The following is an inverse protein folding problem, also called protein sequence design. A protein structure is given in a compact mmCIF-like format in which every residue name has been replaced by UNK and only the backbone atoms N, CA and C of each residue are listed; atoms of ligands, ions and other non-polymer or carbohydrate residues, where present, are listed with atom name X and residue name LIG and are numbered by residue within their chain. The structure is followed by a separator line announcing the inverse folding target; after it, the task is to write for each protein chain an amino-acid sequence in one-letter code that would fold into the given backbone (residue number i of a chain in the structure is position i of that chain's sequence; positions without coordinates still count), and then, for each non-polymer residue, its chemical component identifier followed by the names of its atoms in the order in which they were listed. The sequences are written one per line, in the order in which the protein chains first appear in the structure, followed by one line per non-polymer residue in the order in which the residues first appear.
data_IF_422008976367
#
_entry.id   IF_422008976367
#
_cell.length_a   1.000
_cell.length_b   1.000
_cell.length_c   1.000
_cell.angle_alpha   90.00
_cell.angle_beta   90.00
_cell.angle_gamma   90.00
#
_symmetry.space_group_name_H-M   'P 1'
#
loop_
_entity.id
_entity.type
_entity.pdbx_description
1 polymer ?
#
# COMPACT_ATOMS: atom_id res chain seq x y z
N UNK A 1 -17.82 -2.24 9.35
CA UNK A 1 -16.62 -2.76 9.41
C UNK A 1 -16.03 -3.02 10.94
N UNK A 2 -15.31 -4.20 10.98
CA UNK A 2 -14.93 -5.14 12.57
C UNK A 2 -13.60 -4.97 11.78
N UNK A 3 -12.40 -3.59 12.50
CA UNK A 3 -10.85 -3.79 12.08
C UNK A 3 -10.20 -4.19 13.30
N UNK A 4 -9.33 -5.53 12.90
CA UNK A 4 -8.86 -5.68 14.77
C UNK A 4 -7.19 -4.55 14.62
N UNK A 5 -6.81 -4.10 13.73
CA UNK A 5 -6.00 -3.37 14.16
C UNK A 5 -6.08 -1.74 14.73
N UNK A 6 -7.09 -1.39 14.84
CA UNK A 6 -8.01 -0.65 15.09
C UNK A 6 -8.43 -0.68 16.19
N UNK A 7 -8.59 -1.73 16.63
CA UNK A 7 -9.33 -1.99 18.38
C UNK A 7 -8.25 -2.44 18.82
N UNK A 8 -7.39 -2.34 18.27
CA UNK A 8 -6.30 -3.05 19.32
C UNK A 8 -4.94 -1.76 19.28
N UNK A 9 -5.15 -0.87 18.68
CA UNK A 9 -4.99 0.96 18.71
C UNK A 9 -3.27 0.43 17.51
N UNK A 10 -3.14 -0.32 17.02
CA UNK A 10 -1.79 -0.73 15.82
C UNK A 10 -2.04 -0.11 14.57
N UNK A 11 -2.99 0.21 14.39
CA UNK A 11 -3.73 1.24 13.24
C UNK A 11 -4.92 2.33 13.64
N UNK A 12 -4.52 4.00 13.16
CA UNK A 12 -5.30 4.87 13.48
C UNK A 12 -5.49 5.76 12.16
N UNK A 13 -5.09 5.08 10.97
CA UNK A 13 -5.80 5.80 9.88
C UNK A 13 -7.10 6.20 9.19
N UNK A 14 -8.11 5.09 9.94
CA UNK A 14 -9.46 5.08 9.92
C UNK A 14 -9.99 5.64 11.03
N UNK A 15 -9.82 7.23 10.64
CA UNK A 15 -10.58 7.90 11.94
C UNK A 15 -11.75 7.99 12.30
N UNK A 16 -12.53 7.85 11.29
CA UNK A 16 -14.46 7.64 11.18
C UNK A 16 -14.71 6.21 11.56
N UNK A 17 -13.87 5.33 11.85
CA UNK A 17 -13.98 3.76 11.83
C UNK A 17 -15.17 3.19 13.26
N UNK A 18 -14.95 4.39 14.24
CA UNK A 18 -16.12 4.04 15.14
C UNK A 18 -17.52 4.58 15.18
N UNK A 19 -17.70 5.73 14.20
CA UNK A 19 -19.04 6.21 13.75
C UNK A 19 -19.71 4.75 12.50
N UNK A 20 -21.43 5.06 12.93
CA UNK A 20 -21.78 3.97 12.10
C UNK A 20 -21.64 5.00 10.68
N UNK A 21 -22.05 3.26 9.53
CA UNK A 21 -21.75 4.40 7.93
C UNK A 21 -22.64 5.32 7.97
N UNK A 22 -23.73 4.87 8.02
CA UNK A 22 -24.85 6.38 7.34
C UNK A 22 -24.63 7.13 8.30
N UNK A 23 -24.30 7.15 9.65
CA UNK A 23 -23.89 8.90 10.05
C UNK A 23 -22.77 9.12 9.62
N UNK A 24 -21.43 8.62 9.05
CA UNK A 24 -20.31 8.76 7.97
C UNK A 24 -20.75 10.04 6.87
N UNK A 25 -21.77 9.38 6.43
CA UNK A 25 -22.61 9.63 4.81
C UNK A 25 -22.78 10.91 5.20
N UNK A 26 -24.29 10.94 6.34
CA UNK A 26 -24.74 12.03 6.48
C UNK A 26 -23.92 13.02 6.98
N UNK A 27 -22.87 12.97 8.08
CA UNK A 27 -22.09 13.95 8.44
C UNK A 27 -21.36 14.69 6.95
N UNK A 28 -20.49 13.93 5.99
CA UNK A 28 -19.87 14.05 5.01
C UNK A 28 -20.34 15.09 4.42
N UNK A 29 -21.85 14.51 3.88
CA UNK A 29 -23.09 15.47 2.84
C UNK A 29 -23.52 16.51 3.53
N UNK A 30 -23.58 16.84 4.60
CA UNK A 30 -23.93 18.09 5.88
C UNK A 30 -22.84 19.14 5.46
N UNK A 31 -21.08 18.04 6.11
CA UNK A 31 -20.02 19.37 6.01
C UNK A 31 -19.18 20.05 4.49
N UNK A 32 -20.11 19.21 3.62
CA UNK A 32 -19.78 19.39 1.80
C UNK A 32 -20.65 20.86 2.06
N UNK A 33 -21.98 20.35 2.02
CA UNK A 33 -23.15 21.99 2.05
C UNK A 33 -23.13 22.92 2.75
N UNK A 34 -22.62 22.49 4.19
CA UNK A 34 -21.93 23.79 4.45
C UNK A 34 -20.69 24.84 4.25
N UNK A 35 -19.78 24.00 3.61
CA UNK A 35 -18.66 24.92 3.37
C UNK A 35 -18.78 25.19 1.63
N UNK A 36 -19.85 24.41 0.93
CA UNK A 36 -20.32 25.15 -0.45
C UNK A 36 -21.19 26.32 -0.25
N UNK A 37 -21.85 26.42 0.61
CA UNK A 37 -22.98 27.50 0.77
C UNK A 37 -22.65 28.83 0.38
N UNK A 38 -21.67 29.14 0.55
CA UNK A 38 -21.51 30.62 0.43
C UNK A 38 -21.07 30.68 -1.08
N UNK A 39 -20.37 30.11 -1.83
CA UNK A 39 -20.00 29.71 -3.14
C UNK A 39 -20.67 29.32 -4.28
N UNK A 40 -21.72 28.51 -3.67
CA UNK A 40 -22.63 27.80 -4.84
C UNK A 40 -24.25 27.20 -4.20
N UNK A 41 -25.13 28.00 -4.97
CA UNK A 41 -26.39 27.32 -4.67
C UNK A 41 -26.82 26.13 -5.49
N UNK A 42 -26.48 25.20 -4.93
CA UNK A 42 -26.51 23.72 -5.25
C UNK A 42 -27.57 22.92 -5.64
N UNK A 43 -28.41 22.05 -5.98
CA UNK A 43 -29.14 20.84 -5.64
C UNK A 43 -28.35 19.65 -4.87
N UNK A 44 -28.89 19.07 -4.35
CA UNK A 44 -28.06 18.06 -3.22
C UNK A 44 -28.53 16.71 -3.60
N UNK A 45 -27.91 15.65 -4.69
CA UNK A 45 -28.39 14.59 -4.34
C UNK A 45 -28.17 13.56 -3.28
N UNK A 46 -28.30 12.34 -2.98
CA UNK A 46 -28.01 11.63 -1.74
C UNK A 46 -27.18 11.25 -2.40
N UNK A 47 -26.33 11.17 -0.93
CA UNK A 47 -24.67 10.36 -1.11
C UNK A 47 -24.76 8.83 -1.98
N UNK A 48 -23.64 8.80 -2.61
CA UNK A 48 -23.14 7.42 -3.21
C UNK A 48 -22.10 6.59 -2.48
N UNK A 49 -22.98 5.34 -1.36
CA UNK A 49 -22.13 4.87 -0.36
C UNK A 49 -20.97 3.92 -1.21
N UNK A 50 -20.28 3.84 -1.14
CA UNK A 50 -18.94 3.03 -1.00
C UNK A 50 -19.36 1.58 -0.67
N UNK A 51 -18.28 0.47 -0.48
CA UNK A 51 -18.23 -0.66 0.31
C UNK A 51 -17.21 -0.28 1.30
N UNK A 52 -17.79 -0.79 2.71
CA UNK A 52 -17.33 -0.17 3.75
C UNK A 52 -15.56 -1.30 3.72
N UNK A 53 -15.57 -2.17 3.09
CA UNK A 53 -13.85 -2.88 3.13
C UNK A 53 -13.76 -3.30 1.32
N UNK A 54 -12.49 -3.41 1.45
CA UNK A 54 -12.07 -4.26 -0.12
C UNK A 54 -12.09 -2.85 -1.24
N UNK A 55 -12.53 -1.61 -0.79
CA UNK A 55 -12.60 -0.57 -1.59
C UNK A 55 -11.29 -0.03 -2.17
N UNK A 56 -10.06 -0.25 -1.49
CA UNK A 56 -9.05 0.16 -1.31
C UNK A 56 -7.68 -0.81 -2.69
N UNK A 57 -7.58 -0.04 -4.18
CA UNK A 57 -7.54 -1.41 -4.82
C UNK A 57 -5.72 -0.89 -5.10
N UNK A 58 -5.09 0.48 -4.40
CA UNK A 58 -3.24 0.47 -4.12
C UNK A 58 -3.18 0.42 -2.60
N UNK A 59 -2.46 0.04 -2.47
CA UNK A 59 -1.57 -0.44 -1.01
C UNK A 59 -0.36 0.58 -1.29
N UNK A 60 0.08 1.21 -0.14
CA UNK A 60 1.17 2.11 -0.02
C UNK A 60 2.47 1.43 1.22
N UNK A 61 2.73 0.08 1.06
CA UNK A 61 3.23 -0.33 2.25
C UNK A 61 4.50 -0.24 2.61
N UNK A 62 5.61 0.57 3.72
CA UNK A 62 6.54 1.10 4.19
C UNK A 62 6.74 -0.52 4.79
N UNK A 63 8.30 -0.69 4.07
CA UNK A 63 9.15 -2.00 4.36
C UNK A 63 9.82 -1.11 5.88
N UNK A 64 9.32 -1.84 6.82
CA UNK A 64 9.93 -2.07 8.04
C UNK A 64 10.50 -2.95 8.96
N UNK A 65 10.68 -3.25 10.27
CA UNK A 65 11.19 -4.45 10.57
C UNK A 65 12.86 -4.49 10.11
N UNK A 66 13.54 -6.15 9.98
CA UNK A 66 14.27 -6.77 9.82
C UNK A 66 14.83 -6.86 8.26
N UNK A 67 16.05 -7.52 8.07
CA UNK A 67 16.43 -8.78 6.42
C UNK A 67 15.38 -9.81 6.50
N UNK A 68 15.67 -10.64 7.87
CA UNK A 68 14.95 -11.73 8.09
C UNK A 68 13.52 -11.63 8.46
N UNK A 69 12.92 -10.54 8.82
CA UNK A 69 11.56 -10.43 9.17
C UNK A 69 11.12 -8.63 9.25
N UNK A 70 10.86 -8.70 7.83
CA UNK A 70 10.30 -7.42 7.10
C UNK A 70 8.70 -6.80 7.15
N UNK A 71 8.68 -6.06 8.02
CA UNK A 71 6.63 -5.65 8.33
C UNK A 71 6.57 -4.71 6.96
N UNK A 72 5.28 -4.80 6.84
CA UNK A 72 4.30 -4.13 5.58
C UNK A 72 3.71 -3.74 6.25
N UNK A 73 3.49 -2.31 6.19
CA UNK A 73 2.53 -1.68 6.77
C UNK A 73 2.84 -0.52 6.92
N UNK A 74 2.82 0.36 7.92
CA UNK A 74 3.28 1.89 8.51
C UNK A 74 4.50 1.34 9.54
N UNK A 75 4.90 2.84 9.09
CA UNK A 75 6.39 2.92 10.41
C UNK A 75 5.63 4.42 11.35
N UNK A 76 5.64 4.12 12.68
CA UNK A 76 5.24 4.49 13.69
C UNK A 76 6.52 5.42 14.10
N UNK A 77 5.96 7.12 14.74
CA UNK A 77 7.06 8.19 15.86
C UNK A 77 8.47 6.82 15.85
N UNK A 78 9.68 6.75 15.33
CA UNK A 78 10.70 5.95 15.75
C UNK A 78 11.20 5.07 15.08
N UNK A 79 10.63 4.74 13.96
CA UNK A 79 10.70 4.17 12.51
C UNK A 79 10.09 2.56 12.93
N UNK A 80 9.97 2.16 13.95
CA UNK A 80 9.23 1.02 14.26
C UNK A 80 8.42 0.47 13.33
N UNK A 81 8.09 -0.70 12.37
CA UNK A 81 7.22 -0.65 11.47
C UNK A 81 5.75 -2.06 12.07
N UNK A 82 4.51 -1.15 12.18
CA UNK A 82 3.58 -2.26 12.23
C UNK A 82 3.39 -3.05 10.87
N UNK A 83 3.16 -4.20 10.85
CA UNK A 83 2.50 -5.02 9.92
C UNK A 83 1.09 -4.99 9.71
N UNK A 84 0.92 -4.19 8.76
CA UNK A 84 -0.58 -4.05 8.27
C UNK A 84 -1.34 -4.70 6.54
N UNK A 85 -0.75 -6.20 6.68
CA UNK A 85 -1.35 -7.26 5.13
C UNK A 85 -2.38 -7.21 5.31
N UNK A 86 -3.03 -7.46 6.64
CA UNK A 86 -4.23 -8.02 6.51
C UNK A 86 -5.53 -7.13 6.74
N UNK A 87 -5.30 -5.63 6.28
CA UNK A 87 -5.57 -4.27 6.32
C UNK A 87 -7.43 -4.70 5.24
N UNK A 88 -8.11 -4.75 6.21
CA UNK A 88 -9.31 -5.13 5.51
C UNK A 88 -10.28 -3.96 4.95
N UNK A 89 -9.41 -2.45 4.47
CA UNK A 89 -9.33 -1.77 3.62
C UNK A 89 -8.94 -2.43 1.75
N UNK A 90 -8.05 -3.63 1.92
CA UNK A 90 -7.61 -3.91 0.51
C UNK A 90 -8.41 -5.42 0.31
N UNK A 91 -8.22 -5.37 -0.92
CA UNK A 91 -9.29 -6.78 -1.75
C UNK A 91 -8.43 -8.43 -0.98
N UNK A 92 -9.18 -8.96 -1.03
CA UNK A 92 -9.00 -10.53 -0.56
C UNK A 92 -7.52 -10.89 -1.66
N UNK A 93 -7.80 -10.73 -2.67
CA UNK A 93 -6.47 -10.87 -3.64
C UNK A 93 -5.32 -10.12 -3.45
N UNK A 94 -5.26 -9.03 -2.94
CA UNK A 94 -4.04 -7.93 -2.55
C UNK A 94 -3.74 -8.42 -1.08
N UNK A 95 -4.45 -8.60 -0.63
CA UNK A 95 -4.19 -9.18 1.61
C UNK A 95 -2.93 -10.62 1.49
N UNK A 96 -3.56 -11.41 0.09
CA UNK A 96 -3.14 -12.64 -0.22
C UNK A 96 -1.94 -12.62 -0.75
N UNK A 97 -1.97 -11.57 -1.60
CA UNK A 97 -0.10 -11.01 -2.10
C UNK A 97 0.79 -10.60 -1.24
N UNK A 98 0.59 -10.01 0.06
CA UNK A 98 1.44 -9.79 0.51
C UNK A 98 2.53 -10.73 1.03
N UNK A 99 2.12 -12.12 1.39
CA UNK A 99 2.95 -12.97 2.25
C UNK A 99 4.17 -13.31 1.10
N UNK A 100 3.73 -13.66 -0.22
CA UNK A 100 4.93 -13.98 -1.41
C UNK A 100 6.21 -13.00 -1.28
N UNK A 101 5.23 -11.48 -1.27
CA UNK A 101 5.93 -10.29 -1.57
C UNK A 101 6.66 -10.54 0.14
N UNK A 102 6.97 -10.06 0.84
CA UNK A 102 7.80 -10.62 2.02
C UNK A 102 8.22 -11.46 1.73
N UNK A 103 8.76 -12.80 1.56
CA UNK A 103 9.06 -13.98 1.39
C UNK A 103 10.21 -13.73 0.21
N UNK A 104 9.98 -12.53 -0.87
CA UNK A 104 10.89 -12.19 -1.89
C UNK A 104 11.69 -11.10 -1.48
N UNK A 105 11.09 -10.35 -0.50
CA UNK A 105 12.22 -9.35 0.06
C UNK A 105 13.53 -10.07 1.31
N UNK A 106 12.76 -11.20 1.58
CA UNK A 106 13.59 -12.02 2.83
C UNK A 106 14.83 -12.87 2.09
N UNK A 107 14.55 -13.74 0.50
CA UNK A 107 15.10 -14.26 -0.70
C UNK A 107 16.05 -13.39 -0.68
N UNK A 108 15.59 -12.22 -0.75
CA UNK A 108 16.24 -11.04 -2.05
C UNK A 108 17.31 -10.41 -0.65
N UNK A 109 17.14 -10.59 0.65
CA UNK A 109 18.00 -10.04 1.60
C UNK A 109 17.81 -8.38 1.19
N UNK A 110 16.89 -7.79 1.16
CA UNK A 110 16.35 -6.76 1.07
C UNK A 110 16.33 -5.62 2.47
N UNK A 111 17.37 -5.18 3.19
CA UNK A 111 16.93 -4.15 4.54
C UNK A 111 16.67 -3.25 4.36
N UNK A 112 15.50 -3.18 5.35
CA UNK A 112 14.56 -1.82 5.64
C UNK A 112 15.48 -0.45 5.42
N UNK A 113 14.46 0.49 5.16
CA UNK A 113 15.29 1.76 4.83
C UNK A 113 14.94 2.55 6.22
N UNK A 114 15.99 2.85 7.24
CA UNK A 114 15.95 3.52 8.45
C UNK A 114 15.72 4.92 8.10
N UNK A 115 15.20 5.75 8.64
CA UNK A 115 14.76 6.94 7.96
C UNK A 115 15.82 8.01 9.21
N UNK A 116 15.88 7.72 10.17
CA UNK A 116 17.27 8.36 11.19
C UNK A 116 18.66 8.27 10.97
N UNK A 117 19.05 7.34 10.33
CA UNK A 117 20.22 6.62 10.00
C UNK A 117 20.72 6.75 8.92
N UNK A 118 19.28 6.99 7.53
CA UNK A 118 18.98 7.37 6.32
C UNK A 118 20.40 6.02 5.63
N UNK A 119 19.95 4.65 6.23
CA UNK A 119 20.40 3.47 5.81
C UNK A 119 19.78 2.34 5.58
N UNK A 120 19.89 1.68 5.04
CA UNK A 120 19.16 0.34 4.62
C UNK A 120 18.75 0.61 2.93
N UNK A 121 17.39 0.30 2.46
CA UNK A 121 17.59 -0.12 0.97
C UNK A 121 16.22 -0.33 0.46
N UNK A 122 15.19 -1.21 1.05
CA UNK A 122 14.01 -0.68 1.00
C UNK A 122 13.15 0.24 1.57
N UNK A 123 12.35 1.05 0.88
CA UNK A 123 11.24 2.11 1.35
C UNK A 123 9.98 1.38 1.39
N UNK A 124 9.75 1.11 0.23
CA UNK A 124 7.94 0.59 0.31
C UNK A 124 7.92 -0.52 -0.34
N UNK A 125 6.72 -1.33 -0.65
CA UNK A 125 5.85 -1.95 -1.54
C UNK A 125 4.68 -1.33 -1.81
N UNK A 126 4.75 -0.86 -3.19
CA UNK A 126 3.55 -0.35 -3.76
C UNK A 126 2.52 -1.69 -4.72
N UNK A 127 1.52 -1.73 -4.05
CA UNK A 127 1.14 -3.26 -5.01
C UNK A 127 -0.44 -2.34 -5.49
N UNK A 128 -1.11 -2.43 -6.91
CA UNK A 128 -2.14 -2.02 -7.19
C UNK A 128 -2.77 -3.28 -7.78
N UNK A 129 -4.06 -3.32 -7.71
CA UNK A 129 -5.24 -3.90 -8.50
C UNK A 129 -5.69 -3.51 -9.44
N UNK A 130 -6.17 -4.07 -10.46
CA UNK A 130 -6.44 -2.97 -11.66
C UNK A 130 -7.86 -3.81 -11.60
N UNK A 131 -9.07 -2.69 -11.33
CA UNK A 131 -10.62 -2.83 -11.22
C UNK A 131 -11.07 -3.85 -12.39
N UNK A 132 -11.54 -4.15 -12.12
CA UNK A 132 -12.73 -5.55 -13.35
C UNK A 132 -11.65 -6.38 -13.46
N UNK A 133 -10.35 -6.28 -13.61
CA UNK A 133 -9.77 -7.66 -14.38
C UNK A 133 -8.99 -8.42 -13.16
N UNK A 134 -8.54 -8.05 -11.69
CA UNK A 134 -7.99 -8.13 -10.88
C UNK A 134 -6.52 -8.43 -10.82
N UNK A 135 -6.03 -7.91 -12.19
CA UNK A 135 -4.54 -7.93 -12.63
C UNK A 135 -3.76 -7.00 -11.40
N UNK A 136 -2.52 -7.74 -10.92
CA UNK A 136 -1.49 -7.07 -9.71
C UNK A 136 -0.62 -6.23 -10.53
N UNK A 137 -0.24 -4.73 -10.19
CA UNK A 137 1.25 -4.48 -10.19
C UNK A 137 1.51 -4.07 -9.18
N UNK A 138 3.27 -4.65 -9.09
CA UNK A 138 3.97 -4.67 -7.95
C UNK A 138 5.22 -3.74 -7.98
N UNK A 139 5.40 -3.18 -7.33
CA UNK A 139 6.54 -2.00 -7.32
C UNK A 139 7.45 -2.24 -5.64
N UNK A 140 8.64 -2.37 -6.15
CA UNK A 140 9.64 -2.14 -5.03
C UNK A 140 10.15 -1.05 -5.01
N UNK A 141 9.95 -0.39 -3.81
CA UNK A 141 10.62 1.16 -4.05
C UNK A 141 11.93 1.00 -3.04
N UNK A 142 13.06 1.27 -3.68
CA UNK A 142 14.39 0.61 -3.23
C UNK A 142 15.16 2.08 -3.30
N UNK A 143 16.14 2.52 -2.43
CA UNK A 143 17.24 3.56 -2.16
C UNK A 143 17.88 3.66 -3.33
N UNK A 144 18.71 2.46 -3.97
CA UNK A 144 19.23 2.26 -4.41
C UNK A 144 19.28 1.15 -5.72
N UNK A 145 20.41 0.60 -6.58
CA UNK A 145 20.34 -0.52 -7.80
C UNK A 145 20.48 -1.54 -6.83
N UNK A 146 21.36 -1.59 -5.54
CA UNK A 146 21.74 -2.91 -4.74
C UNK A 146 21.17 -3.69 -4.78
N UNK A 147 19.81 -3.82 -4.51
CA UNK A 147 18.82 -5.18 -4.69
C UNK A 147 18.27 -5.33 -5.67
N UNK A 148 18.00 -4.63 -6.46
CA UNK A 148 17.52 -4.95 -8.15
C UNK A 148 17.71 -5.95 -8.31
N UNK A 149 19.11 -7.14 -8.98
CA UNK A 149 19.08 -8.40 -9.43
C UNK A 149 18.80 -9.32 -8.81
N UNK A 150 19.01 -9.14 -6.93
CA UNK A 150 18.20 -10.31 -6.23
C UNK A 150 17.06 -10.31 -6.01
N UNK A 151 15.89 -9.10 -6.15
CA UNK A 151 14.64 -8.98 -6.18
C UNK A 151 14.08 -9.78 -7.88
N UNK A 152 15.34 -9.45 -8.92
CA UNK A 152 14.93 -10.20 -10.00
C UNK A 152 14.81 -11.29 -10.22
N UNK A 153 15.52 -11.99 -9.66
CA UNK A 153 16.02 -13.43 -8.85
C UNK A 153 14.89 -14.09 -8.27
N UNK A 154 13.80 -13.61 -7.54
CA UNK A 154 12.58 -13.50 -6.78
C UNK A 154 11.61 -13.55 -8.00
N UNK A 155 11.29 -12.89 -8.70
CA UNK A 155 10.53 -12.91 -9.56
C UNK A 155 9.81 -13.96 -9.98
N UNK A 156 10.28 -15.02 -10.96
CA UNK A 156 9.11 -15.98 -11.24
C UNK A 156 8.89 -17.15 -10.07
N UNK A 157 9.14 -17.00 -8.96
CA UNK A 157 8.38 -17.50 -7.61
C UNK A 157 7.45 -16.57 -7.03
N UNK A 158 7.40 -15.47 -7.37
CA UNK A 158 6.70 -14.52 -6.93
C UNK A 158 5.01 -14.50 -7.92
N UNK A 159 5.74 -14.74 -9.97
CA UNK A 159 4.74 -15.23 -10.35
C UNK A 159 3.79 -16.22 -10.73
N UNK A 160 4.87 -17.37 -10.01
CA UNK A 160 4.42 -19.05 -9.78
C UNK A 160 2.89 -18.59 -8.44
N UNK A 161 3.53 -17.65 -7.20
CA UNK A 161 2.57 -17.95 -6.31
C UNK A 161 1.12 -16.87 -5.88
N UNK A 162 1.31 -16.03 -7.23
CA UNK A 162 0.56 -15.13 -7.66
C UNK A 162 0.17 -15.11 -8.89
N UNK A 163 -0.83 -16.01 -9.60
CA UNK A 163 -1.18 -15.81 -10.89
C UNK A 163 -1.82 -14.49 -11.35
N UNK A 164 -2.44 -13.30 -10.87
CA UNK A 164 -2.91 -12.53 -11.23
C UNK A 164 -1.09 -11.24 -11.23
N UNK A 165 -0.39 -11.46 -10.98
CA UNK A 165 0.54 -10.71 -10.96
C UNK A 165 1.38 -9.94 -12.58
N UNK A 166 1.26 -9.48 -13.27
CA UNK A 166 1.59 -8.70 -14.65
C UNK A 166 2.35 -8.23 -14.71
N UNK A 167 3.07 -7.31 -13.24
CA UNK A 167 4.07 -6.69 -13.90
C UNK A 167 4.42 -6.72 -12.35
N UNK A 168 5.89 -6.35 -12.32
CA UNK A 168 6.86 -6.30 -11.14
C UNK A 168 8.18 -5.40 -11.27
N UNK A 169 8.42 -4.52 -10.32
CA UNK A 169 9.28 -3.30 -11.02
C UNK A 169 9.88 -2.99 -9.78
N UNK A 170 11.20 -2.53 -9.96
CA UNK A 170 11.66 -1.65 -9.09
C UNK A 170 11.92 -0.26 -9.04
N UNK A 171 11.31 0.61 -8.54
CA UNK A 171 11.15 1.59 -8.73
C UNK A 171 12.65 2.73 -7.35
N UNK A 172 13.17 3.66 -8.44
CA UNK A 172 14.76 4.31 -7.09
C UNK A 172 14.19 5.50 -6.66
N UNK A 173 14.20 5.04 -5.33
CA UNK A 173 14.24 6.97 -4.51
C UNK A 173 15.49 6.95 -3.58
N UNK A 174 16.32 7.34 -4.27
CA UNK A 174 17.56 7.75 -3.56
C UNK A 174 17.34 8.40 -2.49
N UNK A 175 16.90 9.82 -2.97
CA UNK A 175 16.53 11.54 -2.30
C UNK A 175 16.22 10.63 -0.28
N UNK A 176 16.02 11.54 0.54
CA UNK A 176 15.28 11.24 1.28
C UNK A 176 14.43 12.37 1.55
N UNK A 177 13.08 12.53 0.90
CA UNK A 177 12.16 12.60 1.26
C UNK A 177 10.82 11.97 1.43
N UNK A 178 9.42 13.32 1.70
CA UNK A 178 8.48 12.68 1.67
C UNK A 178 7.31 12.04 0.28
N UNK A 179 8.30 11.53 -0.71
CA UNK A 179 7.65 11.40 -1.94
C UNK A 179 7.24 9.55 -1.42
N UNK A 180 6.59 8.91 -2.15
CA UNK A 180 6.63 7.24 -2.07
C UNK A 180 7.32 6.22 -3.16
N UNK A 181 7.51 7.32 -4.41
CA UNK A 181 8.00 6.78 -5.54
C UNK A 181 9.60 7.96 -5.99
N UNK A 182 10.72 7.33 -6.63
CA UNK A 182 11.45 8.27 -7.56
C UNK A 182 11.41 8.30 -9.02
N UNK A 183 11.77 9.13 -9.54
CA UNK A 183 12.12 8.95 -11.28
C UNK A 183 12.90 8.11 -12.11
N UNK A 184 12.99 7.18 -11.57
CA UNK A 184 13.56 6.04 -12.39
C UNK A 184 13.47 4.66 -11.86
N UNK A 185 12.85 4.10 -13.14
CA UNK A 185 11.58 2.51 -13.09
C UNK A 185 12.34 1.51 -14.01
N UNK A 186 12.40 0.38 -12.90
CA UNK A 186 13.23 -0.78 -13.41
C UNK A 186 12.50 -1.94 -14.11
N UNK A 187 11.87 -2.03 -14.91
CA UNK A 187 10.85 -3.51 -14.85
C UNK A 187 11.69 -4.78 -15.00
N UNK A 188 10.81 -5.60 -14.06
CA UNK A 188 11.78 -6.80 -13.43
C UNK A 188 10.69 -8.13 -14.40
N UNK A 189 9.96 -7.19 -15.14
CA UNK A 189 8.80 -8.77 -15.99
C UNK A 189 8.66 -7.70 -17.53
N UNK A 190 8.79 -8.37 -18.67
CA UNK A 190 8.21 -8.16 -19.48
C UNK A 190 7.19 -7.29 -20.30
N UNK A 191 6.28 -7.73 -19.45
CA UNK A 191 4.55 -6.95 -19.13
C UNK A 191 5.20 -5.41 -18.39
N UNK A 192 4.26 -4.16 -19.05
CA UNK A 192 4.70 -2.74 -18.31
C UNK A 192 3.23 -2.01 -17.67
N UNK A 193 2.38 -2.88 -18.00
CA UNK A 193 1.09 -2.64 -17.79
C UNK A 193 -0.03 -3.76 -17.18
N UNK A 194 -1.17 -3.00 -16.54
CA UNK A 194 -2.24 -4.22 -16.31
C UNK A 194 -3.77 -3.58 -16.67
N UNK A 195 -4.11 -4.51 -17.29
CA UNK A 195 -5.78 -4.06 -18.05
C UNK A 195 -6.99 -3.26 -17.14
#
# INVERSE_FOLDING_TARGET
MNCHYYTEALCRSCTELPRPYTEQLTHKQAQAQSRLSAVATASWLPPVPSAESGFRNKAKMAIGGSVTAPTLGLLEPGGHGVDLMQCPLYPESMQQAFVPIREALIAARVPPYELAMRRGEGKYVLLTEAPGTGELMLRFVLRSREAVERLGKQVPALLAALPALRVVSANLLPEHKAVTEGDVEILLTDTSQVR
#
